data_IF_788342049121
#
_entry.id   IF_788342049121
#
_cell.length_a   1.000
_cell.length_b   1.000
_cell.length_c   1.000
_cell.angle_alpha   90.00
_cell.angle_beta   90.00
_cell.angle_gamma   90.00
#
_symmetry.space_group_name_H-M   'P 1'
#
loop_
_entity.id
_entity.type
_entity.pdbx_description
1 polymer ?
#
# COMPACT_ATOMS: atom_id res chain seq x y z
N UNK A 1 25.19 17.67 22.64
CA UNK A 1 25.94 16.75 22.83
C UNK A 1 25.45 15.55 22.03
N UNK A 2 26.71 14.97 21.27
CA UNK A 2 26.52 13.70 20.57
C UNK A 2 25.54 12.67 20.30
N UNK A 3 24.88 12.60 19.05
CA UNK A 3 24.41 11.40 18.81
C UNK A 3 24.93 11.29 17.34
N UNK A 4 26.34 10.79 17.11
CA UNK A 4 27.36 10.20 16.37
C UNK A 4 27.97 9.14 17.06
N UNK A 5 27.02 7.67 17.00
CA UNK A 5 27.83 6.80 16.92
C UNK A 5 26.72 5.04 17.08
N UNK A 6 26.35 4.96 15.96
CA UNK A 6 25.39 4.17 15.67
C UNK A 6 25.62 3.04 14.34
N UNK A 7 26.08 3.55 13.46
CA UNK A 7 27.09 3.17 12.41
C UNK A 7 28.26 2.44 12.25
N UNK A 8 28.50 1.32 12.79
CA UNK A 8 30.09 0.56 12.51
C UNK A 8 29.88 -0.84 13.69
N UNK A 9 29.22 -1.67 12.66
CA UNK A 9 29.95 -2.75 13.28
C UNK A 9 29.42 -4.18 12.62
N UNK A 10 29.50 -3.74 10.90
CA UNK A 10 29.62 -5.24 10.25
C UNK A 10 30.80 -5.89 10.27
N UNK A 11 30.32 -7.60 10.98
CA UNK A 11 30.74 -8.70 10.86
C UNK A 11 31.42 -9.31 9.59
N UNK A 12 32.27 -9.25 8.66
CA UNK A 12 32.61 -10.11 7.46
C UNK A 12 32.64 -11.48 7.79
N UNK A 13 31.58 -12.11 7.27
CA UNK A 13 32.01 -13.65 7.34
C UNK A 13 32.23 -13.84 5.62
N UNK A 14 33.30 -14.17 4.96
CA UNK A 14 33.45 -14.64 3.41
C UNK A 14 33.06 -16.13 3.16
N UNK A 15 32.21 -16.71 2.92
CA UNK A 15 31.58 -17.56 2.48
C UNK A 15 30.95 -18.04 1.04
N UNK A 16 31.15 -17.60 -0.07
CA UNK A 16 30.89 -18.49 -1.25
C UNK A 16 29.92 -17.60 -2.15
N UNK A 17 30.30 -16.73 -3.06
CA UNK A 17 29.43 -16.35 -4.30
C UNK A 17 28.31 -16.03 -4.77
N UNK A 18 27.31 -14.99 -3.89
CA UNK A 18 26.17 -14.36 -4.43
C UNK A 18 26.65 -13.20 -3.81
N UNK A 19 26.63 -12.09 -4.54
CA UNK A 19 26.13 -10.71 -4.64
C UNK A 19 25.22 -9.95 -3.71
N UNK A 20 25.14 -10.37 -2.37
CA UNK A 20 24.09 -9.65 -1.12
C UNK A 20 24.39 -8.64 -1.27
N UNK A 21 23.64 -7.72 -1.90
CA UNK A 21 23.31 -6.22 -1.69
C UNK A 21 22.77 -5.95 -0.70
N UNK A 22 23.59 -5.73 0.25
CA UNK A 22 22.90 -5.05 1.73
C UNK A 22 22.76 -3.95 1.63
N UNK A 23 20.46 -2.99 1.30
CA UNK A 23 20.12 -1.83 1.39
C UNK A 23 20.74 -1.51 2.77
N UNK A 24 22.02 -0.85 2.86
CA UNK A 24 22.08 0.02 4.04
C UNK A 24 21.16 1.36 3.91
N UNK A 25 20.04 1.20 4.67
CA UNK A 25 19.34 2.39 4.42
C UNK A 25 19.56 3.61 5.65
N UNK A 26 19.95 4.60 5.49
CA UNK A 26 21.06 5.45 6.28
C UNK A 26 19.57 6.26 6.79
N UNK A 27 19.74 5.68 8.41
CA UNK A 27 18.86 6.49 9.25
C UNK A 27 19.09 8.06 9.40
N UNK A 28 17.99 8.48 9.04
CA UNK A 28 17.84 10.22 9.21
C UNK A 28 18.30 10.61 7.28
N UNK A 29 17.16 10.01 6.66
CA UNK A 29 16.42 10.99 5.32
C UNK A 29 16.53 12.30 5.56
N UNK A 30 17.20 12.57 4.45
CA UNK A 30 17.10 14.29 4.23
C UNK A 30 16.81 14.80 2.73
N UNK A 31 16.35 16.43 2.83
CA UNK A 31 15.48 16.55 1.68
C UNK A 31 16.91 16.71 0.31
N UNK A 32 17.45 15.85 -0.78
CA UNK A 32 17.53 16.21 -1.78
C UNK A 32 18.05 17.09 -2.49
N UNK A 33 19.30 17.87 -2.24
CA UNK A 33 19.61 19.43 -2.73
C UNK A 33 19.24 19.38 -4.82
N UNK A 34 19.39 18.31 -4.76
CA UNK A 34 19.63 18.12 -6.39
C UNK A 34 18.37 17.60 -6.64
N UNK A 35 16.97 17.39 -6.04
CA UNK A 35 15.59 16.71 -6.73
C UNK A 35 15.84 15.20 -6.71
N UNK A 36 16.69 14.47 -5.50
CA UNK A 36 17.13 13.20 -5.46
C UNK A 36 17.26 12.20 -6.68
N UNK A 37 16.94 10.92 -6.70
CA UNK A 37 17.90 9.71 -7.94
C UNK A 37 17.06 9.83 -9.38
N UNK A 38 16.01 10.91 -9.24
CA UNK A 38 15.30 11.10 -10.52
C UNK A 38 15.63 12.40 -11.48
N UNK A 39 16.09 13.38 -10.44
CA UNK A 39 16.30 14.57 -10.60
C UNK A 39 15.06 15.18 -10.40
N UNK A 40 15.15 16.87 -10.39
CA UNK A 40 14.24 17.64 -9.73
C UNK A 40 12.68 18.02 -10.85
N UNK A 41 12.01 18.07 -10.25
CA UNK A 41 10.41 18.42 -11.14
C UNK A 41 9.85 20.00 -10.99
N UNK A 42 10.79 20.64 -10.05
CA UNK A 42 10.88 21.60 -9.41
C UNK A 42 11.13 22.81 -11.09
N UNK A 43 9.42 23.64 -11.34
CA UNK A 43 10.05 24.33 -12.41
C UNK A 43 9.50 23.68 -13.85
N UNK A 44 9.40 22.48 -13.81
CA UNK A 44 8.79 21.62 -14.93
C UNK A 44 7.09 22.26 -15.35
N UNK A 45 6.33 22.06 -16.50
CA UNK A 45 5.25 21.56 -16.64
C UNK A 45 4.69 20.54 -16.68
N UNK A 46 3.81 20.56 -15.85
CA UNK A 46 2.66 19.24 -16.78
C UNK A 46 2.66 18.99 -17.49
N UNK A 47 2.13 17.37 -18.03
CA UNK A 47 2.55 17.16 -19.29
C UNK A 47 0.50 16.87 -19.40
N UNK A 48 0.36 16.10 -20.57
CA UNK A 48 -1.23 16.13 -21.17
C UNK A 48 -2.11 15.89 -19.87
N UNK A 49 -1.92 15.03 -18.98
CA UNK A 49 -2.35 14.28 -18.13
C UNK A 49 -2.50 15.09 -16.60
N UNK A 50 -1.90 16.19 -16.51
CA UNK A 50 -1.82 17.13 -15.41
C UNK A 50 -1.00 16.60 -14.48
N UNK A 51 0.54 15.99 -14.79
CA UNK A 51 1.31 15.68 -14.18
C UNK A 51 2.88 15.97 -14.44
N UNK A 52 3.62 16.87 -13.09
CA UNK A 52 4.59 17.37 -13.20
C UNK A 52 5.95 15.68 -12.73
N UNK A 53 6.12 15.60 -13.92
CA UNK A 53 7.22 14.31 -13.68
C UNK A 53 8.46 14.59 -14.14
N UNK A 54 9.50 13.93 -13.76
CA UNK A 54 11.10 13.66 -13.98
C UNK A 54 10.91 13.57 -15.44
N UNK A 55 12.59 14.26 -15.87
CA UNK A 55 13.13 14.13 -17.29
C UNK A 55 13.19 12.80 -17.62
N UNK A 56 12.27 12.28 -18.80
CA UNK A 56 12.33 10.51 -19.97
C UNK A 56 11.37 9.81 -19.17
N UNK A 57 10.49 10.88 -18.26
CA UNK A 57 8.81 10.09 -18.02
C UNK A 57 8.00 10.41 -18.82
N UNK A 58 6.85 9.83 -18.99
CA UNK A 58 5.80 10.01 -19.79
C UNK A 58 4.20 9.19 -18.80
N UNK A 59 3.04 9.69 -19.08
CA UNK A 59 2.54 9.14 -18.59
C UNK A 59 0.79 8.78 -19.20
N UNK A 60 -0.09 8.13 -18.56
CA UNK A 60 -1.28 7.93 -19.02
C UNK A 60 -2.49 7.97 -17.86
N UNK A 61 -3.32 8.46 -18.67
CA UNK A 61 -4.70 7.60 -17.58
C UNK A 61 -5.16 6.65 -18.34
N UNK A 62 -4.93 5.48 -16.94
CA UNK A 62 -5.79 4.46 -17.47
C UNK A 62 -7.25 3.86 -16.84
N UNK A 63 -7.87 4.74 -15.73
CA UNK A 63 -9.20 4.58 -15.72
C UNK A 63 -9.15 6.17 -15.06
N UNK A 64 -11.24 6.11 -14.99
CA UNK A 64 -11.60 7.34 -14.61
C UNK A 64 -12.41 6.72 -13.72
N UNK A 65 -13.70 6.77 -12.38
CA UNK A 65 -14.37 6.15 -11.65
C UNK A 65 -15.22 6.97 -12.47
N UNK A 66 -16.51 5.90 -12.90
CA UNK A 66 -17.40 6.10 -13.65
C UNK A 66 -17.71 6.16 -14.77
N UNK A 67 -16.52 6.15 -15.48
CA UNK A 67 -16.38 6.05 -17.00
C UNK A 67 -15.52 4.26 -17.40
N UNK A 68 -16.47 3.62 -18.30
CA UNK A 68 -15.57 2.32 -19.24
C UNK A 68 -14.56 2.35 -19.07
N UNK A 69 -13.37 1.07 -18.31
CA UNK A 69 -12.22 1.16 -18.62
C UNK A 69 -12.09 0.79 -20.08
N UNK A 70 -11.17 1.19 -21.16
CA UNK A 70 -11.01 0.90 -22.28
C UNK A 70 -12.43 0.91 -23.38
N UNK A 71 -12.36 -0.22 -23.61
CA UNK A 71 -13.02 -0.81 -24.64
C UNK A 71 -13.92 -2.33 -24.17
N UNK A 72 -13.69 -2.12 -22.60
CA UNK A 72 -14.23 -3.76 -21.90
C UNK A 72 -15.65 -3.32 -21.44
N UNK A 73 -16.03 -2.49 -21.47
CA UNK A 73 -17.82 -1.78 -20.75
C UNK A 73 -17.97 -1.70 -19.30
N UNK A 74 -16.54 -2.49 -18.55
CA UNK A 74 -17.07 -2.16 -17.54
C UNK A 74 -16.38 -0.22 -17.02
N UNK A 75 -17.44 0.07 -15.80
CA UNK A 75 -17.09 1.21 -14.97
C UNK A 75 -16.90 1.00 -14.03
N UNK A 76 -15.33 2.25 -13.77
CA UNK A 76 -14.08 1.74 -12.67
C UNK A 76 -15.15 2.55 -11.53
N UNK A 77 -14.66 1.74 -10.18
CA UNK A 77 -14.99 1.66 -9.29
C UNK A 77 -14.82 3.32 -8.43
N UNK A 78 -15.64 3.55 -7.72
CA UNK A 78 -15.43 4.89 -7.39
C UNK A 78 -14.39 4.71 -5.89
N UNK A 79 -13.92 5.85 -5.88
CA UNK A 79 -12.38 5.90 -4.75
C UNK A 79 -11.45 4.91 -4.62
N UNK A 80 -10.86 4.76 -6.08
CA UNK A 80 -9.65 3.98 -6.10
C UNK A 80 -8.76 4.23 -5.06
N UNK A 81 -8.29 3.00 -4.20
CA UNK A 81 -7.40 3.36 -3.45
C UNK A 81 -5.99 2.41 -3.56
N UNK A 82 -5.94 1.06 -2.57
CA UNK A 82 -4.30 0.16 -2.12
C UNK A 82 -4.26 -0.63 -3.52
N UNK A 83 -3.64 -0.94 -3.96
CA UNK A 83 -3.20 -1.37 -5.37
C UNK A 83 -1.94 -2.51 -5.41
N UNK A 84 -2.00 -3.29 -6.25
CA UNK A 84 -1.20 -4.10 -6.42
C UNK A 84 -1.03 -4.48 -8.01
N UNK A 85 0.20 -5.61 -8.56
CA UNK A 85 -0.38 -6.08 -9.63
C UNK A 85 0.79 -7.35 -9.72
N UNK A 86 0.17 -8.37 -10.48
CA UNK A 86 0.07 -9.76 -10.22
C UNK A 86 0.33 -10.53 -11.89
N UNK A 87 1.35 -10.97 -12.15
CA UNK A 87 1.96 -11.78 -13.86
C UNK A 87 0.58 -12.40 -13.63
N UNK A 88 0.21 -12.32 -15.08
CA UNK A 88 -1.12 -13.21 -15.58
C UNK A 88 -0.45 -14.80 -16.19
N UNK A 89 0.79 -14.84 -16.00
CA UNK A 89 1.61 -16.54 -16.41
C UNK A 89 1.92 -16.34 -18.16
N UNK A 90 1.37 -15.29 -19.02
CA UNK A 90 1.66 -15.50 -20.39
C UNK A 90 2.26 -13.63 -20.44
N UNK A 91 2.77 -13.33 -19.96
CA UNK A 91 3.68 -12.06 -19.78
C UNK A 91 2.53 -10.79 -19.39
N UNK A 92 1.56 -10.80 -19.70
CA UNK A 92 0.69 -9.68 -19.42
C UNK A 92 0.64 -9.36 -17.60
N UNK A 93 -0.28 -8.74 -17.20
CA UNK A 93 -0.50 -8.54 -15.80
C UNK A 93 -2.11 -8.31 -15.59
N UNK A 94 -2.42 -8.64 -14.86
CA UNK A 94 -3.57 -7.65 -13.73
C UNK A 94 -2.85 -6.72 -13.03
N UNK A 95 -3.67 -5.71 -13.02
CA UNK A 95 -3.61 -4.43 -11.95
C UNK A 95 -5.18 -4.56 -10.87
N UNK A 96 -4.47 -4.47 -9.74
CA UNK A 96 -5.53 -5.11 -8.66
C UNK A 96 -5.81 -3.59 -7.67
N UNK A 97 -7.31 -3.01 -7.83
CA UNK A 97 -7.30 -1.75 -7.07
C UNK A 97 -8.70 -1.72 -6.07
N UNK A 98 -8.50 -1.19 -4.64
CA UNK A 98 -9.44 -1.04 -3.90
C UNK A 98 -10.41 -0.06 -4.16
N UNK A 99 -11.11 -0.09 -3.90
CA UNK A 99 -12.91 0.90 -4.12
C UNK A 99 -13.18 1.12 -2.37
N UNK A 100 -12.34 2.21 -1.41
CA UNK A 100 -12.80 2.67 -0.38
C UNK A 100 -13.90 3.53 -0.08
N UNK A 101 -15.24 2.92 -0.85
CA UNK A 101 -16.58 3.41 -0.09
C UNK A 101 -16.89 3.11 0.95
N UNK A 102 -16.75 4.14 2.01
CA UNK A 102 -17.48 3.91 3.55
C UNK A 102 -18.38 3.63 3.06
N UNK A 103 -18.82 2.87 4.28
CA UNK A 103 -20.37 2.35 4.87
C UNK A 103 -21.26 3.91 5.49
N UNK A 104 -20.89 4.74 5.97
CA UNK A 104 -21.53 5.56 6.61
C UNK A 104 -21.82 6.83 5.39
N UNK A 105 -21.30 6.62 3.91
CA UNK A 105 -21.99 6.96 2.77
C UNK A 105 -22.78 6.69 1.83
N UNK A 106 -22.72 5.76 2.01
CA UNK A 106 -24.33 4.55 1.22
C UNK A 106 -24.76 3.80 2.02
N UNK A 107 -25.42 4.11 3.63
CA UNK A 107 -26.32 4.09 4.69
C UNK A 107 -26.80 2.45 3.81
N UNK A 108 -26.64 1.69 4.14
CA UNK A 108 -27.43 -0.18 3.96
C UNK A 108 -26.99 -0.56 2.47
N UNK A 109 -25.60 -0.06 1.93
CA UNK A 109 -25.31 -0.38 0.76
C UNK A 109 -23.77 -0.68 1.27
N UNK A 110 -23.13 -1.73 0.21
CA UNK A 110 -21.75 -2.17 0.70
C UNK A 110 -21.27 -1.95 -0.43
N UNK A 111 -20.73 -0.68 -1.69
CA UNK A 111 -20.29 -0.58 -2.34
C UNK A 111 -18.63 -0.40 -2.62
N UNK A 112 -17.98 -0.63 -1.54
CA UNK A 112 -16.31 -1.01 -1.33
C UNK A 112 -16.16 -2.57 -2.18
N UNK A 113 -15.00 -2.21 -2.17
CA UNK A 113 -14.60 -4.00 -2.48
C UNK A 113 -13.27 -4.02 -3.57
N UNK A 114 -13.24 -4.63 -4.63
CA UNK A 114 -12.08 -4.86 -5.18
C UNK A 114 -12.27 -5.23 -6.44
N UNK A 115 -11.60 -4.03 -7.77
CA UNK A 115 -11.57 -4.41 -8.91
C UNK A 115 -9.83 -5.14 -9.51
N UNK A 116 -10.27 -5.25 -10.87
CA UNK A 116 -9.54 -6.01 -11.39
C UNK A 116 -9.24 -5.14 -13.15
N UNK A 117 -8.10 -4.68 -13.62
CA UNK A 117 -7.54 -4.88 -15.22
C UNK A 117 -6.79 -5.33 -15.07
N UNK A 118 -6.68 -6.49 -16.52
CA UNK A 118 -6.16 -7.42 -17.10
C UNK A 118 -5.04 -6.38 -18.49
N UNK A 119 -4.13 -6.66 -18.38
CA UNK A 119 -3.32 -6.29 -19.37
C UNK A 119 -2.61 -6.86 -19.85
N UNK A 120 -2.24 -6.99 -21.51
CA UNK A 120 -1.46 -7.92 -22.11
C UNK A 120 0.35 -7.30 -22.02
N UNK A 121 1.14 -8.25 -22.87
CA UNK A 121 2.49 -7.86 -22.64
C UNK A 121 2.82 -6.32 -23.06
N UNK A 122 2.29 -5.96 -23.70
CA UNK A 122 2.42 -4.26 -24.09
C UNK A 122 1.43 -3.36 -23.13
N UNK A 123 0.99 -3.73 -22.18
CA UNK A 123 0.25 -2.75 -21.46
C UNK A 123 -1.34 -2.15 -22.54
N UNK A 124 -1.30 -2.95 -22.98
CA UNK A 124 -2.71 -2.98 -23.46
C UNK A 124 -3.98 -3.38 -22.77
N UNK A 125 -5.07 -2.74 -22.41
CA UNK A 125 -6.33 -3.45 -21.57
C UNK A 125 -7.07 -4.28 -22.32
N UNK A 126 -7.30 -6.02 -22.15
CA UNK A 126 -7.32 -6.57 -22.31
C UNK A 126 -9.05 -6.93 -21.81
N UNK A 127 -9.25 -6.39 -20.38
CA UNK A 127 -10.41 -7.00 -19.68
C UNK A 127 -10.31 -5.72 -18.32
N UNK A 128 -11.50 -5.98 -17.87
CA UNK A 128 -11.53 -5.50 -16.46
C UNK A 128 -13.11 -5.96 -15.88
N UNK A 129 -12.79 -5.89 -14.56
CA UNK A 129 -14.12 -6.54 -13.87
C UNK A 129 -13.82 -6.31 -12.26
N UNK A 130 -14.83 -6.73 -11.36
CA UNK A 130 -15.18 -7.42 -10.30
C UNK A 130 -14.38 -8.07 -9.81
N UNK A 131 -13.71 -8.08 -8.38
CA UNK A 131 -13.25 -9.45 -7.92
C UNK A 131 -13.73 -9.46 -6.21
N UNK A 132 -14.46 -8.53 -5.84
CA UNK A 132 -14.83 -8.22 -4.48
C UNK A 132 -16.06 -7.59 -4.50
N UNK A 133 -17.02 -8.34 -4.18
CA UNK A 133 -18.42 -7.17 -3.55
C UNK A 133 -18.95 -7.30 -2.65
N UNK A 134 -19.50 -6.28 -1.96
CA UNK A 134 -20.77 -6.90 -0.56
C UNK A 134 -19.55 -6.41 0.64
N UNK A 135 -18.46 -5.52 0.67
CA UNK A 135 -17.72 -5.26 1.53
C UNK A 135 -17.62 -3.77 1.19
N UNK A 136 -16.51 -2.99 2.29
CA UNK A 136 -16.94 -1.29 2.71
C UNK A 136 -15.36 -0.82 3.01
N UNK A 137 -14.86 0.54 2.72
CA UNK A 137 -13.97 0.76 3.02
C UNK A 137 -12.89 0.33 3.25
N UNK A 138 -12.88 -0.69 1.37
CA UNK A 138 -11.43 -1.14 1.13
C UNK A 138 -10.35 -0.08 0.73
N UNK A 139 -9.48 0.22 1.63
CA UNK A 139 -7.76 1.15 1.76
C UNK A 139 -7.20 0.42 1.39
N UNK A 140 -6.08 0.09 1.90
CA UNK A 140 -5.44 -0.48 0.83
C UNK A 140 -5.12 -2.33 1.46
N UNK A 141 -4.08 -2.43 1.34
CA UNK A 141 -3.98 -3.62 1.32
C UNK A 141 -2.35 -4.28 0.96
N UNK A 142 -2.68 -5.72 0.67
CA UNK A 142 -0.88 -5.86 0.09
C UNK A 142 -1.09 -7.34 -0.58
N UNK A 143 0.00 -7.43 -2.13
CA UNK A 143 0.41 -8.19 -2.65
C UNK A 143 0.88 -9.61 -1.85
N UNK A 144 -0.01 -11.00 -1.96
CA UNK A 144 0.64 -12.31 -1.06
C UNK A 144 1.86 -12.84 -2.78
N UNK A 145 2.68 -13.29 -1.84
CA UNK A 145 3.82 -14.07 -2.75
C UNK A 145 2.98 -15.50 -3.42
N UNK A 146 1.61 -16.01 -3.14
CA UNK A 146 1.00 -16.91 -4.14
C UNK A 146 -0.07 -16.45 -4.77
N UNK A 147 0.37 -15.08 -5.31
CA UNK A 147 -0.52 -14.48 -6.13
C UNK A 147 -2.04 -13.73 -6.02
N UNK A 148 -2.23 -14.11 -5.08
CA UNK A 148 -3.62 -13.50 -4.29
C UNK A 148 -3.52 -11.45 -3.94
N UNK A 149 -4.37 -11.07 -3.72
CA UNK A 149 -4.79 -9.64 -3.53
C UNK A 149 -5.42 -9.72 -1.77
N UNK A 150 -4.86 -8.88 -0.61
CA UNK A 150 -5.33 -9.17 0.79
C UNK A 150 -5.88 -7.82 0.55
N UNK A 151 -6.82 -7.23 0.87
CA UNK A 151 -7.81 -6.15 0.61
C UNK A 151 -8.33 -5.82 2.31
N UNK A 152 -8.13 -4.75 2.36
CA UNK A 152 -8.25 -4.30 4.00
C UNK A 152 -9.41 -3.56 4.63
N UNK A 153 -10.26 -3.58 4.67
CA UNK A 153 -11.54 -2.95 5.26
C UNK A 153 -11.37 -2.06 6.93
N UNK A 154 -11.05 -0.59 5.85
CA UNK A 154 -10.89 -0.06 7.35
C UNK A 154 -12.39 1.08 7.50
N UNK A 155 -12.81 -0.14 8.79
CA UNK A 155 -13.83 0.41 9.31
C UNK A 155 -13.64 1.52 10.53
N UNK A 156 -14.05 2.78 10.50
CA UNK A 156 -13.53 3.36 11.23
C UNK A 156 -14.87 3.34 12.31
N UNK A 157 -16.18 3.21 12.06
CA UNK A 157 -17.06 3.47 13.24
C UNK A 157 -17.46 2.19 13.32
N UNK A 158 -17.50 0.78 13.05
CA UNK A 158 -17.58 -0.54 14.34
C UNK A 158 -16.25 -0.68 14.71
N UNK A 159 -15.16 -0.61 14.23
CA UNK A 159 -13.83 -1.01 14.17
C UNK A 159 -13.90 -2.67 13.96
N UNK A 160 -14.90 -3.32 12.81
CA UNK A 160 -15.34 -4.58 12.68
C UNK A 160 -14.71 -5.05 11.40
N UNK A 161 -13.83 -3.95 10.80
CA UNK A 161 -12.89 -4.48 9.28
C UNK A 161 -12.82 -6.30 9.31
N UNK A 162 -12.17 -6.52 8.12
CA UNK A 162 -11.47 -7.41 7.90
C UNK A 162 -10.55 -7.38 6.68
N UNK A 163 -9.82 -8.28 6.85
CA UNK A 163 -9.10 -8.80 5.15
C UNK A 163 -9.34 -10.06 4.95
N UNK A 164 -9.35 -9.58 3.18
CA UNK A 164 -9.74 -10.21 2.22
C UNK A 164 -9.07 -10.83 1.15
N UNK A 165 -8.60 -11.86 0.87
CA UNK A 165 -8.00 -12.83 0.42
C UNK A 165 -8.85 -12.92 -1.61
N UNK A 166 -8.58 -11.78 -2.44
CA UNK A 166 -9.38 -11.88 -3.83
C UNK A 166 -8.25 -12.33 -4.74
N UNK A 167 -8.44 -13.43 -5.43
CA UNK A 167 -8.09 -13.91 -6.70
C UNK A 167 -8.20 -12.39 -7.86
N UNK A 168 -6.42 -11.96 -8.33
CA UNK A 168 -6.87 -11.02 -9.18
C UNK A 168 -7.45 -11.63 -10.68
N UNK A 169 -7.32 -12.71 -10.89
CA UNK A 169 -7.96 -13.58 -12.53
C UNK A 169 -9.79 -13.16 -12.14
N UNK A 170 -10.14 -13.18 -10.97
CA UNK A 170 -11.62 -13.13 -10.70
C UNK A 170 -12.20 -14.89 -10.59
N UNK A 171 -11.64 -15.46 -10.84
CA UNK A 171 -12.05 -17.25 -11.03
C UNK A 171 -12.71 -17.88 -9.49
N UNK A 172 -11.87 -17.61 -8.73
CA UNK A 172 -12.25 -17.89 -7.51
C UNK A 172 -13.11 -16.66 -6.42
N UNK A 173 -14.11 -17.07 -5.57
CA UNK A 173 -14.68 -15.71 -4.84
C UNK A 173 -13.75 -15.68 -3.64
N UNK A 174 -13.72 -14.45 -3.33
CA UNK A 174 -12.82 -13.71 -2.03
C UNK A 174 -13.25 -14.22 -0.68
N UNK A 175 -12.15 -14.59 -0.14
CA UNK A 175 -12.23 -14.90 1.31
C UNK A 175 -12.09 -14.04 2.31
N UNK A 176 -12.65 -13.83 3.59
CA UNK A 176 -12.40 -13.15 4.54
C UNK A 176 -11.90 -13.79 5.62
N UNK A 177 -10.25 -13.77 6.37
CA UNK A 177 -9.90 -13.92 7.23
C UNK A 177 -10.44 -13.48 8.39
N UNK A 178 -11.03 -14.02 9.48
CA UNK A 178 -11.52 -13.71 10.56
C UNK A 178 -10.06 -13.72 11.67
N UNK A 179 -9.26 -14.68 11.16
CA UNK A 179 -8.16 -15.24 12.39
C UNK A 179 -7.09 -13.89 12.32
N UNK A 180 -7.32 -12.50 11.95
CA UNK A 180 -6.27 -11.89 11.04
C UNK A 180 -6.80 -10.48 12.18
N UNK A 181 -8.09 -10.94 12.59
CA UNK A 181 -8.46 -9.87 13.29
C UNK A 181 -9.83 -9.03 13.08
N UNK A 182 -9.73 -8.07 14.03
CA UNK A 182 -10.91 -6.69 13.67
C UNK A 182 -10.66 -5.46 13.92
N UNK A 183 -10.46 -4.63 13.31
CA UNK A 183 -10.29 -3.26 13.20
C UNK A 183 -10.72 -2.27 12.17
N UNK A 184 -10.14 -0.50 12.28
CA UNK A 184 -9.57 -0.33 11.25
C UNK A 184 -8.49 -1.08 10.43
N UNK A 185 -8.92 -2.39 9.29
CA UNK A 185 -7.26 -2.47 8.98
C UNK A 185 -7.06 -1.17 7.43
N UNK A 186 -5.47 -1.15 7.28
CA UNK A 186 -5.02 0.03 6.77
C UNK A 186 -4.55 -1.24 5.31
N UNK A 187 -3.53 -1.55 6.09
CA UNK A 187 -2.67 -2.39 4.88
C UNK A 187 -1.75 -3.38 5.71
N UNK A 188 -1.78 -4.61 4.65
CA UNK A 188 -1.11 -5.83 5.23
C UNK A 188 0.01 -6.17 4.23
N UNK A 189 1.79 -6.23 4.94
CA UNK A 189 2.95 -6.75 4.16
C UNK A 189 3.07 -8.39 4.13
N UNK A 190 3.24 -9.48 3.52
CA UNK A 190 3.86 -10.71 3.80
C UNK A 190 5.23 -11.12 3.72
N UNK A 191 5.33 -11.57 4.60
CA UNK A 191 7.05 -11.77 3.95
C UNK A 191 7.10 -13.80 3.79
N UNK A 192 7.47 -13.91 2.90
CA UNK A 192 7.56 -14.52 1.60
C UNK A 192 8.79 -15.77 2.60
N UNK A 193 9.81 -15.52 3.36
CA UNK A 193 10.85 -16.38 4.20
C UNK A 193 10.20 -16.68 5.74
N UNK A 194 9.57 -16.00 6.52
CA UNK A 194 8.98 -16.93 7.80
C UNK A 194 7.57 -17.07 7.29
N UNK A 195 6.83 -16.62 6.63
CA UNK A 195 5.00 -16.75 6.29
C UNK A 195 4.40 -16.03 7.69
N UNK A 196 4.89 -14.93 7.94
CA UNK A 196 4.27 -13.63 8.47
C UNK A 196 4.07 -13.10 8.08
N UNK A 197 2.59 -12.21 8.26
CA UNK A 197 2.23 -10.89 7.96
C UNK A 197 2.34 -9.97 8.66
N UNK A 198 2.26 -8.64 8.28
CA UNK A 198 2.48 -7.19 9.04
C UNK A 198 1.36 -6.18 8.57
N UNK A 199 0.89 -6.30 9.78
CA UNK A 199 -0.76 -4.78 9.38
C UNK A 199 -0.77 -4.03 10.58
N UNK A 200 -0.80 -2.96 9.41
CA UNK A 200 -1.55 -1.29 9.98
C UNK A 200 -2.55 -1.58 10.54
N UNK A 201 -2.94 -0.36 11.43
CA UNK A 201 -4.00 -0.11 12.05
C UNK A 201 -4.31 1.30 11.39
N UNK A 202 -4.95 1.82 11.18
CA UNK A 202 -5.41 3.36 11.46
C UNK A 202 -6.19 3.92 12.38
N UNK A 203 -5.79 4.47 13.22
CA UNK A 203 -6.44 4.62 14.77
C UNK A 203 -5.21 5.56 15.60
N UNK A 204 -5.46 6.72 16.50
CA UNK A 204 -4.81 7.48 16.87
C UNK A 204 -3.58 6.72 17.64
N UNK A 205 -4.42 5.39 18.40
CA UNK A 205 -3.66 4.91 19.28
C UNK A 205 -3.19 3.75 18.65
N UNK A 206 -3.51 3.13 17.39
CA UNK A 206 -2.77 1.90 16.49
C UNK A 206 -1.39 1.66 16.95
N UNK A 207 -1.84 0.48 16.15
CA UNK A 207 -0.56 -0.55 16.60
C UNK A 207 -0.32 -1.46 15.21
N UNK A 208 1.31 -1.38 15.12
CA UNK A 208 1.49 -3.06 14.06
C UNK A 208 1.33 -3.98 14.69
N UNK A 209 0.84 -5.12 14.05
CA UNK A 209 0.54 -6.27 14.38
C UNK A 209 0.92 -7.18 13.74
N UNK A 210 1.29 -8.34 13.99
CA UNK A 210 2.11 -9.68 13.09
C UNK A 210 0.94 -10.83 13.57
N UNK A 211 0.50 -11.41 12.24
CA UNK A 211 -0.71 -12.65 12.25
C UNK A 211 0.60 -13.38 11.52
N UNK A 212 0.56 -14.74 12.76
CA UNK A 212 1.53 -16.34 12.42
C UNK A 212 0.58 -17.10 11.42
N UNK A 213 0.32 -17.90 10.96
CA UNK A 213 -0.51 -18.68 9.67
C UNK A 213 -0.05 -19.95 10.88
N UNK A 214 -0.96 -20.62 11.07
CA UNK A 214 -0.68 -21.86 11.45
C UNK A 214 -0.50 -22.91 10.57
N UNK A 215 -0.52 -22.80 9.28
CA UNK A 215 -0.31 -23.67 8.22
C UNK A 215 0.02 -22.81 7.11
N UNK A 216 1.00 -21.74 6.40
CA UNK A 216 1.18 -21.06 5.61
C UNK A 216 1.34 -21.93 4.60
N UNK A 217 0.90 -21.19 3.61
CA UNK A 217 0.11 -19.90 2.97
C UNK A 217 -1.55 -20.17 3.73
N UNK A 218 -2.31 -20.61 4.53
CA UNK A 218 -3.69 -20.90 4.56
C UNK A 218 -3.60 -19.89 6.01
N UNK A 219 -4.41 -19.11 5.62
CA UNK A 219 -5.06 -17.66 7.09
C UNK A 219 -5.93 -17.99 7.29
N UNK A 220 -6.98 -18.96 7.36
CA UNK A 220 -8.02 -19.17 8.07
C UNK A 220 -7.68 -19.36 9.58
N UNK A 221 -6.57 -19.39 10.18
CA UNK A 221 -6.10 -19.31 11.26
C UNK A 221 -4.94 -19.53 11.85
N UNK A 222 -4.69 -18.83 12.85
CA UNK A 222 -3.29 -18.03 13.39
C UNK A 222 -3.12 -17.60 15.05
N UNK A 223 -1.66 -17.31 15.11
CA UNK A 223 -1.88 -15.82 15.70
C UNK A 223 -1.51 -14.45 15.82
N UNK A 224 -2.40 -13.42 16.03
CA UNK A 224 -2.02 -12.52 16.16
C UNK A 224 -1.30 -11.62 17.42
N UNK A 225 -0.27 -11.20 16.96
CA UNK A 225 0.80 -10.39 18.21
C UNK A 225 0.49 -8.58 17.61
N UNK A 226 1.06 -8.14 18.63
CA UNK A 226 1.49 -6.65 18.81
C UNK A 226 2.39 -6.39 18.88
N UNK A 227 3.15 -5.59 18.25
CA UNK A 227 4.73 -5.12 18.28
C UNK A 227 5.14 -3.87 19.63
N UNK A 228 6.22 -4.92 20.29
CA UNK A 228 6.81 -4.03 21.33
C UNK A 228 8.29 -3.46 21.18
N UNK A 229 8.55 -2.47 21.34
CA UNK A 229 10.20 -1.85 20.94
C UNK A 229 10.30 -1.33 22.22
N UNK A 230 11.73 -1.77 22.23
CA UNK A 230 12.77 -1.58 23.55
C UNK A 230 13.69 -0.20 23.55
N UNK A 231 13.78 -0.02 24.55
CA UNK A 231 14.55 1.67 24.27
C UNK A 231 15.78 1.78 23.22
N UNK A 232 16.38 0.28 23.08
CA UNK A 232 17.24 0.12 22.48
C UNK A 232 17.35 -0.25 20.48
N UNK A 233 15.80 -0.04 20.66
CA UNK A 233 15.28 -0.79 19.34
C UNK A 233 14.63 -2.25 19.00
N UNK A 234 15.65 -2.80 19.94
CA UNK A 234 14.60 -4.53 20.18
C UNK A 234 13.55 -4.35 19.55
N UNK A 235 12.96 -5.22 18.87
CA UNK A 235 11.84 -5.81 18.49
C UNK A 235 11.47 -7.20 19.19
N UNK A 236 10.09 -7.21 19.88
CA UNK A 236 9.48 -8.10 20.62
C UNK A 236 7.93 -8.22 20.08
N UNK A 237 7.22 -9.11 20.18
CA UNK A 237 5.95 -9.19 20.02
C UNK A 237 5.19 -9.82 21.23
N UNK A 238 3.86 -9.40 21.63
CA UNK A 238 2.77 -9.72 22.32
C UNK A 238 1.62 -10.68 21.87
N UNK A 239 1.30 -11.23 22.42
CA UNK A 239 -0.22 -11.73 22.12
C UNK A 239 -0.78 -11.45 21.93
N UNK A 240 -2.19 -10.71 21.07
CA UNK A 240 -3.01 -10.27 21.06
C UNK A 240 -4.41 -11.57 21.50
N UNK A 241 -5.01 -11.64 22.82
CA UNK A 241 -5.95 -12.67 22.98
C UNK A 241 -7.09 -12.76 22.44
N UNK A 242 -7.25 -12.03 21.85
CA UNK A 242 -9.26 -11.89 21.14
C UNK A 242 -9.29 -10.92 20.25
N UNK A 243 -8.12 -11.56 18.98
CA UNK A 243 -8.43 -11.13 17.67
C UNK A 243 -9.62 -10.48 17.34
N UNK A 244 -11.05 -11.16 17.63
CA UNK A 244 -11.95 -10.50 17.58
C UNK A 244 -12.58 -8.74 18.27
N UNK A 245 -11.69 -8.41 18.84
CA UNK A 245 -11.83 -7.19 19.47
C UNK A 245 -13.36 -7.51 20.23
N UNK A 246 -13.91 -8.41 20.83
CA UNK A 246 -15.52 -8.58 21.58
C UNK A 246 -15.26 -8.48 23.20
N UNK A 247 -14.05 -8.88 23.60
CA UNK A 247 -13.77 -8.43 25.12
C UNK A 247 -13.21 -7.71 25.13
N UNK A 248 -12.05 -6.53 24.50
CA UNK A 248 -11.51 -5.45 24.41
C UNK A 248 -10.81 -5.24 23.16
N UNK A 249 -10.89 -4.02 22.27
CA UNK A 249 -10.43 -3.41 21.43
C UNK A 249 -8.54 -3.91 21.26
N UNK A 250 -8.43 -4.89 20.19
CA UNK A 250 -7.34 -5.12 19.99
C UNK A 250 -6.20 -4.37 20.66
N UNK A 251 -5.92 -3.01 20.22
CA UNK A 251 -4.78 -1.95 20.27
C UNK A 251 -4.57 -2.06 22.09
N UNK A 252 -5.85 -2.22 23.05
CA UNK A 252 -5.53 -2.26 24.55
C UNK A 252 -4.87 -3.77 25.29
N UNK A 253 -5.12 -4.82 24.81
CA UNK A 253 -4.86 -6.37 24.66
C UNK A 253 -3.54 -6.32 24.57
N UNK A 254 -2.55 -5.42 24.50
CA UNK A 254 -1.45 -5.81 24.88
C UNK A 254 -0.30 -4.93 25.56
N UNK A 255 0.06 -5.21 26.76
CA UNK A 255 0.96 -3.35 27.84
C UNK A 255 2.13 -3.58 27.21
N UNK A 256 2.30 -2.57 26.98
CA UNK A 256 3.37 -1.85 26.20
C UNK A 256 3.88 -2.35 24.63
N UNK A 257 2.97 -2.22 24.28
CA UNK A 257 2.90 -1.93 22.83
C UNK A 257 2.75 -0.81 22.46
N UNK A 258 4.32 -0.62 21.44
CA UNK A 258 4.53 0.47 20.73
C UNK A 258 3.59 1.07 19.89
N UNK A 259 3.05 2.26 20.25
CA UNK A 259 2.07 2.72 19.35
C UNK A 259 2.20 3.32 18.18
N UNK A 260 1.43 2.99 17.18
CA UNK A 260 2.02 3.66 15.29
C UNK A 260 0.91 4.51 15.11
N UNK A 261 0.82 5.28 15.57
CA UNK A 261 -0.29 6.72 15.85
C UNK A 261 -0.88 6.76 13.82
N UNK A 262 -2.16 6.33 13.83
CA UNK A 262 -2.61 6.62 11.88
C UNK A 262 -1.59 5.95 11.34
N UNK A 263 -1.20 4.50 11.34
CA UNK A 263 -0.73 3.32 10.46
C UNK A 263 -1.71 3.22 9.82
N UNK A 264 -0.88 3.81 8.40
CA UNK A 264 -0.82 3.69 6.97
C UNK A 264 -0.26 2.51 6.23
N UNK A 265 0.05 2.75 4.75
CA UNK A 265 0.81 1.81 4.42
C UNK A 265 1.73 0.80 4.76
N UNK A 266 2.36 -0.07 3.93
CA UNK A 266 3.29 -1.10 4.28
C UNK A 266 3.63 -1.98 3.69
N UNK A 267 4.75 -2.38 3.30
CA UNK A 267 5.48 -3.33 2.59
C UNK A 267 6.47 -3.93 2.91
N UNK A 268 6.67 -5.05 2.25
CA UNK A 268 8.22 -6.28 2.58
C UNK A 268 8.86 -6.16 1.42
N UNK A 269 9.58 -5.84 1.59
CA UNK A 269 11.23 -6.14 0.10
C UNK A 269 12.33 -6.53 1.24
N UNK A 270 13.32 -7.63 0.98
CA UNK A 270 14.24 -8.26 1.48
C UNK A 270 14.56 -8.52 2.64
N UNK A 271 13.49 -8.58 3.45
CA UNK A 271 13.71 -8.89 4.50
C UNK A 271 13.32 -7.71 5.76
N UNK A 272 13.15 -6.74 5.26
CA UNK A 272 12.78 -5.48 5.87
C UNK A 272 10.85 -5.00 5.92
N UNK A 273 10.44 -4.85 6.57
CA UNK A 273 8.79 -4.37 6.61
C UNK A 273 8.93 -2.79 6.68
N UNK A 274 8.69 -1.91 5.48
CA UNK A 274 8.43 -0.30 5.81
C UNK A 274 6.96 0.01 6.03
N UNK A 275 6.59 0.86 7.11
CA UNK A 275 5.44 1.53 6.98
C UNK A 275 5.64 2.74 7.28
N UNK A 276 3.93 3.17 7.25
CA UNK A 276 3.73 4.76 7.56
C UNK A 276 3.32 4.90 8.15
N UNK A 277 3.11 6.16 9.20
CA UNK A 277 2.05 6.90 10.18
C UNK A 277 1.49 8.43 10.20
N UNK A 278 0.43 8.51 9.67
CA UNK A 278 -0.24 9.52 9.14
C UNK A 278 0.09 10.61 10.32
N UNK A 279 -0.80 10.16 11.37
CA UNK A 279 -0.41 11.55 12.47
C UNK A 279 1.10 11.83 12.70
N UNK A 280 1.60 11.53 12.92
CA UNK A 280 3.25 11.74 12.81
C UNK A 280 4.07 12.40 11.74
N UNK A 281 3.46 11.77 10.91
CA UNK A 281 4.18 11.77 9.46
C UNK A 281 5.47 11.09 9.72
N UNK A 282 5.55 9.95 9.98
CA UNK A 282 6.56 9.08 9.73
C UNK A 282 6.75 8.36 9.32
N UNK A 283 8.28 8.22 8.30
CA UNK A 283 8.32 6.62 8.16
C UNK A 283 9.24 5.70 8.95
N UNK A 284 8.66 4.11 9.22
CA UNK A 284 9.64 3.56 9.80
C UNK A 284 10.02 2.04 9.36
N UNK A 285 11.19 1.47 9.73
CA UNK A 285 11.62 0.20 9.18
C UNK A 285 11.52 -0.76 10.38
N UNK A 286 11.39 -2.11 9.94
CA UNK A 286 11.81 -3.48 10.87
C UNK A 286 12.56 -4.30 10.14
N UNK A 287 14.05 -4.19 10.08
CA UNK A 287 14.74 -5.43 10.01
C UNK A 287 14.17 -6.67 10.84
N UNK A 288 13.95 -7.79 9.58
CA UNK A 288 13.19 -8.77 10.11
C UNK A 288 13.91 -9.67 10.55
N UNK A 289 15.19 -9.58 10.28
CA UNK A 289 16.22 -10.68 10.47
C UNK A 289 17.13 -10.36 11.73
N UNK A 290 17.14 -9.14 12.38
CA UNK A 290 17.77 -8.82 13.17
C UNK A 290 16.55 -8.19 14.56
N UNK A 291 15.12 -8.51 14.15
CA UNK A 291 14.13 -7.80 15.04
C UNK A 291 14.87 -6.06 15.63
N UNK A 292 14.87 -5.23 14.45
CA UNK A 292 15.21 -4.63 14.86
C UNK A 292 13.92 -3.07 14.05
N UNK A 293 14.07 -2.37 15.29
CA UNK A 293 13.28 -1.04 14.79
C UNK A 293 13.90 -0.13 14.58
N UNK A 294 13.94 1.02 13.33
CA UNK A 294 14.26 2.00 13.20
C UNK A 294 13.13 3.17 12.17
N UNK A 295 13.48 4.28 12.84
CA UNK A 295 12.79 5.58 12.17
C UNK A 295 13.55 5.50 11.30
N UNK A 296 12.86 5.46 9.74
CA UNK A 296 13.25 6.02 8.47
C UNK A 296 13.00 7.31 8.25
N UNK A 297 12.29 7.98 7.94
CA UNK A 297 12.14 9.54 8.18
C UNK A 297 11.24 10.00 9.50
N UNK A 298 11.15 11.17 9.39
CA UNK A 298 10.57 12.00 10.60
C UNK A 298 10.42 13.28 10.37
N UNK A 299 9.35 13.22 9.59
CA UNK A 299 8.82 14.48 9.10
C UNK A 299 7.43 15.73 10.01
N UNK A 300 8.47 15.37 11.25
CA UNK A 300 7.68 16.32 12.55
C UNK A 300 8.18 17.56 12.33
N UNK A 301 9.08 18.30 12.09
CA UNK A 301 9.20 19.54 11.14
C UNK A 301 8.62 20.61 10.57
N UNK A 302 8.85 21.88 10.56
CA UNK A 302 8.19 22.53 9.44
C UNK A 302 9.11 22.10 7.98
N UNK A 303 8.62 22.50 6.83
CA UNK A 303 8.99 22.44 5.83
C UNK A 303 9.51 20.99 5.30
N UNK A 304 8.97 20.00 5.75
CA UNK A 304 9.34 18.53 4.95
C UNK A 304 9.06 18.34 3.46
N UNK A 305 10.10 17.36 2.61
CA UNK A 305 9.56 17.25 1.20
C UNK A 305 8.81 16.32 1.40
N UNK A 306 8.29 15.99 2.51
CA UNK A 306 7.20 14.44 2.60
C UNK A 306 6.45 14.58 3.46
N UNK A 307 4.85 14.83 3.33
CA UNK A 307 4.00 15.18 4.35
C UNK A 307 2.76 14.49 3.73
N UNK A 308 2.06 14.08 4.90
CA UNK A 308 1.04 13.32 5.17
C UNK A 308 0.82 12.02 4.32
N UNK A 309 2.35 11.55 4.95
CA UNK A 309 2.43 10.13 4.50
C UNK A 309 1.46 8.80 4.54
N UNK A 310 1.34 8.81 3.88
CA UNK A 310 -0.03 7.48 3.38
C UNK A 310 0.83 6.16 2.64
N UNK A 311 0.23 5.68 1.53
CA UNK A 311 0.36 4.14 1.08
C UNK A 311 2.13 4.64 0.87
N UNK A 312 2.92 2.99 0.72
CA UNK A 312 3.87 3.11 0.64
C UNK A 312 3.92 1.69 -0.41
N UNK A 313 4.76 2.03 -1.70
CA UNK A 313 6.01 0.77 -2.29
C UNK A 313 7.63 0.29 -2.41
N UNK A 314 7.78 -0.35 -2.40
CA UNK A 314 9.37 -0.41 -2.65
C UNK A 314 9.34 -0.26 -4.19
N UNK A 315 10.57 0.12 -4.95
CA UNK A 315 10.91 -0.34 -5.90
C UNK A 315 11.93 -1.61 -6.41
N UNK A 316 11.64 -2.70 -6.33
CA UNK A 316 12.52 -4.02 -6.25
C UNK A 316 13.90 -3.98 -6.99
N UNK A 317 14.11 -3.04 -7.99
CA UNK A 317 15.34 -2.90 -8.63
C UNK A 317 16.43 -2.10 -8.24
N UNK A 318 15.72 -0.99 -7.47
CA UNK A 318 16.74 0.28 -6.77
C UNK A 318 16.79 -0.09 -5.24
N UNK A 319 16.00 -0.65 -4.68
CA UNK A 319 15.12 -0.74 -3.20
C UNK A 319 14.77 1.10 -2.40
N UNK A 320 14.61 1.54 -3.62
CA UNK A 320 13.61 3.10 -3.22
C UNK A 320 12.63 3.08 -2.51
N UNK A 321 12.26 3.43 -1.71
CA UNK A 321 10.27 3.72 -1.15
C UNK A 321 10.03 5.00 -1.64
N UNK A 322 8.75 4.53 -2.30
CA UNK A 322 7.94 5.50 -3.23
C UNK A 322 7.29 5.45 -2.43
N UNK A 323 6.59 6.57 -1.44
CA UNK A 323 5.28 7.54 -0.52
C UNK A 323 4.08 7.93 -0.99
N UNK A 324 3.19 7.55 -1.15
CA UNK A 324 2.15 8.21 -1.46
C UNK A 324 1.69 9.64 -0.19
N UNK A 325 1.51 10.48 -0.84
CA UNK A 325 1.00 11.88 0.01
C UNK A 325 -1.00 11.75 0.09
N UNK A 326 -1.29 11.54 1.11
CA UNK A 326 -2.43 12.14 1.75
C UNK A 326 -2.83 13.19 2.10
N UNK A 327 -3.11 14.40 0.97
CA UNK A 327 -3.68 16.05 0.52
C UNK A 327 -1.80 16.10 0.27
N UNK A 328 -2.09 17.66 0.68
CA UNK A 328 -0.85 18.52 0.98
C UNK A 328 -0.77 19.48 -0.67
N UNK A 329 0.91 18.49 -1.27
CA UNK A 329 0.78 19.22 -2.66
C UNK A 329 0.76 17.88 -3.75
N UNK A 330 0.16 16.93 -3.18
CA UNK A 330 -0.24 15.38 -4.27
C UNK A 330 0.95 14.99 -4.46
N UNK A 331 2.04 14.58 -4.16
CA UNK A 331 2.83 14.46 -4.50
C UNK A 331 3.10 12.67 -4.77
N UNK A 332 3.83 11.75 -5.36
CA UNK A 332 4.68 10.47 -4.79
C UNK A 332 6.04 10.70 -4.16
N UNK A 333 6.44 10.93 -3.70
CA UNK A 333 8.11 10.77 -2.60
C UNK A 333 9.20 9.60 -3.03
N UNK A 334 9.85 10.16 -3.28
CA UNK A 334 11.18 9.10 -2.86
C UNK A 334 11.51 9.10 -2.33
N UNK A 335 12.04 7.80 -1.26
CA UNK A 335 13.24 8.28 -0.05
C UNK A 335 14.13 6.37 -0.99
N UNK A 336 15.64 7.65 -1.20
CA UNK A 336 16.43 6.37 -1.67
C UNK A 336 17.15 5.82 -1.04
N UNK A 337 17.69 4.29 -1.16
CA UNK A 337 18.83 4.14 -0.69
C UNK A 337 19.68 4.66 -0.28
N UNK A 338 20.24 6.05 -0.83
CA UNK A 338 21.42 6.47 -0.51
C UNK A 338 20.72 7.26 0.89
N UNK A 339 19.28 7.30 0.94
CA UNK A 339 18.50 9.01 2.12
C UNK A 339 18.48 9.99 2.15
N UNK A 340 18.22 10.30 0.35
CA UNK A 340 18.00 11.50 -0.29
C UNK A 340 16.18 11.27 0.17
N UNK A 341 15.36 12.02 0.32
CA UNK A 341 14.26 12.31 0.20
C UNK A 341 13.78 13.70 -0.85
N UNK A 342 12.72 13.13 -2.01
CA UNK A 342 12.68 14.20 -2.62
C UNK A 342 11.41 13.79 -3.75
N UNK A 343 10.52 14.34 -3.91
CA UNK A 343 9.71 14.52 -5.14
C UNK A 343 10.15 13.98 -6.54
N UNK A 344 8.72 12.71 -6.23
CA UNK A 344 9.28 11.98 -8.04
C UNK A 344 8.29 12.42 -8.98
N UNK A 345 6.87 12.60 -8.23
CA UNK A 345 5.93 13.39 -9.53
C UNK A 345 4.99 13.96 -8.33
N UNK A 346 4.00 14.63 -9.39
CA UNK A 346 3.07 15.54 -8.36
C UNK A 346 1.75 15.78 -9.53
N UNK A 347 1.00 15.63 -9.08
CA UNK A 347 -0.43 16.22 -9.86
C UNK A 347 -0.90 17.52 -9.61
N UNK A 348 -0.76 18.30 -10.94
CA UNK A 348 -0.62 19.92 -10.42
C UNK A 348 -1.99 20.34 -10.87
N UNK A 349 -2.73 19.92 -11.20
CA UNK A 349 -4.44 20.41 -11.49
C UNK A 349 -4.86 20.45 -9.88
N UNK A 350 -5.18 21.79 -9.58
CA UNK A 350 -5.67 22.18 -8.01
C UNK A 350 -6.87 21.86 -7.83
N UNK A 351 -7.61 21.29 -8.91
CA UNK A 351 -9.05 20.31 -8.48
C UNK A 351 -8.90 19.34 -7.68
N UNK A 352 -7.87 18.70 -7.71
CA UNK A 352 -7.31 17.43 -7.10
C UNK A 352 -6.76 17.48 -5.68
N UNK A 353 -6.46 18.94 -5.20
CA UNK A 353 -5.71 19.44 -3.73
C UNK A 353 -7.22 18.82 -2.83
N UNK A 354 -7.68 18.47 -2.97
CA UNK A 354 -8.93 17.80 -1.66
C UNK A 354 -8.71 16.45 -1.75
N UNK A 355 -8.19 15.55 -2.40
CA UNK A 355 -7.89 14.41 -2.82
C UNK A 355 -6.84 13.92 -2.12
N UNK A 356 -6.46 12.60 -2.00
CA UNK A 356 -5.14 12.01 -1.70
C UNK A 356 -4.55 11.42 -2.91
N UNK A 357 -3.24 10.80 -2.89
CA UNK A 357 -2.20 9.90 -3.56
C UNK A 357 -2.52 8.26 -3.59
N UNK A 358 -2.98 7.28 -3.47
CA UNK A 358 -3.43 6.36 -3.00
C UNK A 358 -2.77 5.25 -4.46
N UNK A 359 -2.50 3.72 -3.50
CA UNK A 359 -2.12 2.61 -3.85
C UNK A 359 -0.80 2.62 -5.17
N UNK A 360 0.18 3.47 -4.86
CA UNK A 360 1.29 3.18 -5.80
C UNK A 360 2.14 1.62 -5.95
N UNK A 361 2.20 1.37 -7.09
CA UNK A 361 2.59 0.05 -7.12
C UNK A 361 3.40 -0.21 -8.22
N UNK A 362 4.29 -1.02 -8.52
CA UNK A 362 4.77 -1.18 -10.12
C UNK A 362 4.39 -2.77 -10.67
N UNK A 363 4.25 -2.44 -12.15
CA UNK A 363 4.10 -3.48 -12.75
C UNK A 363 4.92 -4.51 -12.60
N UNK A 364 5.03 -5.63 -12.77
CA UNK A 364 5.64 -6.95 -12.62
C UNK A 364 7.09 -7.14 -13.32
N UNK A 365 7.20 -5.90 -14.38
CA UNK A 365 8.70 -5.85 -15.15
C UNK A 365 9.51 -4.51 -15.00
N UNK A 366 8.12 -3.81 -13.79
CA UNK A 366 9.34 -2.33 -12.97
C UNK A 366 9.37 -1.21 -14.25
N UNK A 367 8.77 -1.81 -15.44
CA UNK A 367 8.22 -0.41 -16.42
C UNK A 367 7.56 0.45 -16.22
N UNK A 368 6.46 0.79 -15.44
CA UNK A 368 5.24 1.48 -15.01
C UNK A 368 5.20 1.72 -13.75
N UNK A 369 4.74 2.35 -12.77
CA UNK A 369 3.90 2.58 -12.03
C UNK A 369 2.61 3.35 -12.06
N UNK A 370 1.67 2.54 -11.15
CA UNK A 370 0.16 3.05 -11.27
C UNK A 370 0.58 3.59 -9.66
N UNK A 371 -0.31 4.78 -9.57
CA UNK A 371 -1.18 5.53 -8.45
C UNK A 371 -2.53 6.02 -9.02
N UNK A 372 -3.41 6.25 -7.95
CA UNK A 372 -4.75 7.03 -7.94
C UNK A 372 -4.49 8.21 -7.27
N UNK A 373 -5.44 9.30 -8.08
CA UNK A 373 -5.81 10.48 -7.44
C UNK A 373 -7.24 9.81 -7.15
N UNK A 374 -7.77 9.42 -5.71
CA UNK A 374 -8.76 8.94 -4.75
C UNK A 374 -9.73 9.36 -5.11
N UNK A 375 -10.04 11.13 -5.19
CA UNK A 375 -11.34 11.39 -4.96
C UNK A 375 -10.92 12.86 -6.36
N UNK A 376 -10.25 12.98 -7.21
CA UNK A 376 -9.84 14.01 -7.91
C UNK A 376 -10.19 13.61 -9.52
N UNK A 377 -10.12 14.62 -10.21
CA UNK A 377 -10.71 15.88 -9.86
C UNK A 377 -11.93 16.42 -9.76
N UNK A 378 -12.09 17.63 -8.99
CA UNK A 378 -13.49 18.30 -8.61
C UNK A 378 -14.65 18.59 -9.13
N UNK A 379 -14.41 17.82 -10.25
CA UNK A 379 -15.70 18.26 -11.28
C UNK A 379 -16.60 17.53 -11.64
N UNK A 380 -16.81 16.03 -11.28
CA UNK A 380 -17.97 14.92 -11.63
C UNK A 380 -18.34 14.26 -9.83
N UNK A 381 -19.79 14.80 -10.00
CA UNK A 381 -20.30 14.75 -8.77
C UNK A 381 -21.05 13.31 -8.46
N UNK A 382 -20.61 12.97 -7.69
CA UNK A 382 -21.13 11.28 -7.11
C UNK A 382 -22.15 11.46 -6.57
N UNK A 383 -22.79 12.58 -6.91
CA UNK A 383 -24.63 12.96 -6.65
C UNK A 383 -24.89 11.91 -8.18
N UNK A 384 -24.66 12.14 -9.09
CA UNK A 384 -25.09 11.54 -10.42
C UNK A 384 -24.62 9.66 -10.27
N UNK A 385 -23.74 9.33 -9.12
CA UNK A 385 -23.34 7.63 -9.32
C UNK A 385 -23.85 7.26 -8.23
N UNK A 386 -23.98 8.23 -7.08
CA UNK A 386 -24.57 7.41 -5.80
C UNK A 386 -25.86 8.28 -5.65
N UNK A 387 -26.96 8.13 -6.04
CA UNK A 387 -27.90 9.38 -6.19
C UNK A 387 -29.14 8.78 -4.73
N UNK A 388 -28.71 7.61 -4.18
CA UNK A 388 -29.22 7.11 -2.92
C UNK A 388 -28.96 8.24 -1.88
N UNK A 389 -27.90 8.98 -1.67
CA UNK A 389 -27.24 9.26 -0.33
C UNK A 389 -27.84 11.16 -0.62
N UNK A 390 -28.26 11.29 0.55
CA UNK A 390 -28.49 12.40 0.95
C UNK A 390 -27.14 13.66 1.47
N UNK A 391 -27.01 14.10 0.09
CA UNK A 391 -25.81 14.98 -0.28
C UNK A 391 -25.90 15.93 1.15
N UNK A 392 -26.71 16.63 1.29
CA UNK A 392 -26.95 17.73 2.05
C UNK A 392 -26.65 18.66 1.88
N UNK A 393 -25.55 19.00 3.06
CA UNK A 393 -24.12 20.73 3.09
C UNK A 393 -22.97 19.89 2.82
N UNK A 394 -23.38 18.69 2.05
CA UNK A 394 -21.31 17.98 1.39
C UNK A 394 -20.58 18.92 0.58
N UNK A 395 -19.53 19.47 1.23
CA UNK A 395 -19.10 20.14 -0.27
C UNK A 395 -19.47 19.87 -1.67
N UNK A 396 -19.84 20.81 -2.26
CA UNK A 396 -19.49 20.63 -3.81
C UNK A 396 -18.05 20.50 -4.45
N UNK A 397 -17.91 19.21 -4.51
CA UNK A 397 -17.00 18.18 -4.73
C UNK A 397 -16.16 17.08 -4.50
N UNK A 398 -17.02 15.98 -3.70
CA UNK A 398 -16.62 14.67 -3.67
C UNK A 398 -16.42 14.27 -5.05
N UNK A 399 -15.84 13.66 -5.13
CA UNK A 399 -15.51 13.66 -6.57
C UNK A 399 -14.86 12.11 -7.22
N UNK A 400 -15.15 11.79 -8.25
CA UNK A 400 -14.48 10.52 -8.88
C UNK A 400 -12.94 10.53 -9.02
N UNK A 401 -12.41 9.13 -9.03
CA UNK A 401 -11.45 9.23 -8.55
C UNK A 401 -10.91 8.55 -9.79
N UNK A 402 -9.08 8.89 -10.16
CA UNK A 402 -8.15 8.95 -11.51
C UNK A 402 -7.51 7.93 -11.33
N UNK A 403 -7.13 6.76 -12.06
CA UNK A 403 -5.85 5.92 -11.56
C UNK A 403 -4.98 6.36 -13.06
N UNK A 404 -3.66 6.55 -12.51
CA UNK A 404 -2.57 7.11 -13.64
C UNK A 404 -1.75 5.65 -13.58
N UNK A 405 -0.63 6.08 -14.87
CA UNK A 405 0.20 5.21 -15.19
C UNK A 405 1.29 5.79 -15.39
N UNK A 406 2.30 5.60 -14.72
CA UNK A 406 3.90 6.36 -15.32
C UNK A 406 4.82 5.61 -15.83
N UNK A 407 5.26 6.08 -16.82
CA UNK A 407 6.43 5.11 -17.63
C UNK A 407 7.71 5.82 -17.58
N UNK A 408 8.94 5.29 -17.74
CA UNK A 408 10.12 5.82 -17.64
C UNK A 408 11.59 5.09 -17.10
N UNK A 409 12.34 5.87 -17.22
CA UNK A 409 13.66 5.19 -16.95
C UNK A 409 13.98 4.85 -15.57
N UNK A 410 13.41 3.90 -14.79
CA UNK A 410 13.41 3.23 -13.49
C UNK A 410 14.44 3.55 -12.59
N UNK A 411 15.27 3.63 -11.69
CA UNK A 411 16.89 3.07 -11.56
C UNK A 411 16.88 1.49 -11.01
N UNK A 412 17.96 1.20 -11.09
CA UNK A 412 18.24 -0.33 -10.56
C UNK A 412 18.21 -1.73 -11.26
N UNK A 413 18.39 -2.31 -11.15
CA UNK A 413 18.20 -3.99 -12.31
C UNK A 413 17.42 -4.81 -11.59
N UNK A 414 16.05 -5.04 -12.30
CA UNK A 414 15.37 -5.67 -11.63
C UNK A 414 15.47 -7.43 -12.11
N UNK A 415 15.56 -8.73 -11.27
CA UNK A 415 15.78 -9.83 -11.85
C UNK A 415 14.26 -10.44 -11.52
N UNK A 416 13.42 -11.02 -11.79
CA UNK A 416 11.91 -11.07 -11.61
C UNK A 416 12.47 -12.61 -10.49
N UNK A 417 11.56 -12.52 -9.49
CA UNK A 417 11.93 -14.09 -8.99
C UNK A 417 11.31 -15.24 -9.62
N UNK A 418 12.03 -16.85 -9.71
CA UNK A 418 11.58 -17.61 -10.08
C UNK A 418 9.99 -17.81 -9.95
N UNK A 419 9.18 -17.86 -11.27
CA UNK A 419 7.86 -18.32 -10.96
C UNK A 419 7.52 -19.50 -9.99
N UNK A 420 7.38 -19.42 -9.18
CA UNK A 420 6.48 -20.23 -8.31
C UNK A 420 5.43 -20.80 -8.77
N UNK A 421 5.29 -21.74 -9.65
CA UNK A 421 4.10 -22.93 -10.25
C UNK A 421 3.69 -23.23 -9.40
N UNK A 422 2.21 -22.80 -8.76
CA UNK A 422 1.17 -23.80 -7.89
C UNK A 422 0.64 -23.46 -6.80
N UNK A 423 -0.49 -22.48 -6.60
CA UNK A 423 -1.14 -22.33 -5.51
C UNK A 423 -1.76 -24.04 -5.07
N UNK A 424 -1.65 -24.19 -3.68
CA UNK A 424 -1.88 -25.26 -3.04
C UNK A 424 -3.51 -25.33 -3.81
N UNK A 425 -3.67 -26.93 -4.74
CA UNK A 425 -5.17 -26.89 -4.86
C UNK A 425 -5.57 -27.44 -3.82
N UNK A 426 -7.07 -26.50 -2.97
CA UNK A 426 -7.71 -26.88 -2.20
C UNK A 426 -8.86 -28.09 -2.64
N UNK A 427 -8.27 -29.45 -2.18
CA UNK A 427 -9.70 -30.57 -2.80
C UNK A 427 -10.65 -30.31 -1.65
N UNK A 428 -12.07 -30.16 -1.88
CA UNK A 428 -12.87 -29.39 -1.02
C UNK A 428 -13.20 -31.26 -0.82
N UNK A 429 -13.25 -31.60 1.05
CA UNK A 429 -14.10 -32.16 1.07
C UNK A 429 -15.00 -33.55 1.07
N UNK A 430 -14.86 -34.17 0.68
CA UNK A 430 -16.24 -35.05 0.12
C UNK A 430 -17.63 -34.66 1.28
N UNK A 431 -18.58 -33.71 0.97
CA UNK A 431 -19.66 -34.30 1.52
C UNK A 431 -20.30 -35.81 1.78
N UNK A 432 -20.63 -36.06 3.22
CA UNK A 432 -20.82 -37.24 3.53
C UNK A 432 -22.18 -36.71 3.94
#
# INVERSE_FOLDING_TARGET
MERRTFLRSGLVATVGAGVLATTDMVAGAAAAPGGGPYGSIEGRSPDSNGLVLPEGFTSRVVAISGDPVGDTGYEWHLFPDGAATFPDGDGGWYYVCNSEVFSFLTPGQSLGGVSAIHFDTDGEILDAYRILEGSHSNCAGGPTPWGTWLSCEEDFIAEQGLVWECDPSGRNPAVAHEAMGRWAHEAVAVDPVDGMLYLTQDHRSGLLYRYTPDAYPDLSAGRLDAMIVAGDGAVTWGEVADPSGESAKTRDQVPGAFITPGGEGIWYHEGWVWFTTKTDNRVHGIDLRNQRYELIWDGSGDRQPLTGVDNITVDAGSGDLFVAEDGGNMEVVVISTEGEVAPFCRIADPAHDPSEITGPCFDPRRERLYFSSQRGPGNRLTRDIIPTIDWGDAPEGLTVGVTYEVTGPFRGTYVPPPTTTAAPTTTAAPTT
#
